data_IF_066675194498
#
_entry.id   IF_066675194498
#
_cell.length_a   1.000
_cell.length_b   1.000
_cell.length_c   1.000
_cell.angle_alpha   90.00
_cell.angle_beta   90.00
_cell.angle_gamma   90.00
#
_symmetry.space_group_name_H-M   'P 1'
#
loop_
_entity.id
_entity.type
_entity.pdbx_description
1 polymer ?
#
# COMPACT_ATOMS: atom_id res chain seq x y z
N UNK A 1 -14.60 1.99 14.54
CA UNK A 1 -13.22 1.91 13.61
C UNK A 1 -14.00 3.35 12.59
N UNK A 2 -13.54 4.33 12.87
CA UNK A 2 -14.48 4.97 11.42
C UNK A 2 -13.54 5.45 10.13
N UNK A 3 -14.02 4.81 9.22
CA UNK A 3 -14.19 4.81 7.87
C UNK A 3 -13.52 6.31 7.48
N UNK A 4 -12.45 6.92 7.62
CA UNK A 4 -12.09 8.36 6.95
C UNK A 4 -13.00 8.51 5.19
N UNK A 5 -13.57 9.02 5.35
CA UNK A 5 -14.40 9.09 3.91
C UNK A 5 -13.21 9.51 2.96
N UNK A 6 -13.40 8.30 1.88
CA UNK A 6 -12.38 8.13 0.68
C UNK A 6 -12.56 9.13 0.16
N UNK A 7 -11.21 10.02 -0.14
CA UNK A 7 -10.90 10.55 -0.88
C UNK A 7 -10.73 9.98 -2.78
N UNK A 8 -11.14 10.83 -3.36
CA UNK A 8 -10.80 10.51 -4.28
C UNK A 8 -9.44 9.70 -4.70
N UNK A 9 -9.58 8.72 -5.58
CA UNK A 9 -8.26 7.48 -5.62
C UNK A 9 -7.08 8.22 -6.08
N UNK A 10 -5.96 7.61 -5.45
CA UNK A 10 -4.40 8.36 -5.79
C UNK A 10 -4.38 8.98 -7.65
N UNK A 11 -4.08 9.69 -7.51
CA UNK A 11 -3.75 10.27 -8.84
C UNK A 11 -1.94 9.98 -9.17
N UNK A 12 -1.95 10.20 -10.45
CA UNK A 12 -0.28 10.15 -11.40
C UNK A 12 0.76 10.40 -10.36
N UNK A 13 1.33 9.06 -9.74
CA UNK A 13 2.62 9.86 -8.76
C UNK A 13 2.25 9.90 -7.22
N UNK A 14 0.84 9.84 -6.66
CA UNK A 14 0.45 9.51 -5.66
C UNK A 14 0.81 7.81 -5.11
N UNK A 15 1.06 7.88 -3.40
CA UNK A 15 0.47 7.04 -2.75
C UNK A 15 -0.04 6.93 -1.78
N UNK A 16 -0.58 6.25 -1.25
CA UNK A 16 -1.44 6.27 -0.17
C UNK A 16 -0.41 6.58 1.64
N UNK A 17 -0.94 6.93 2.54
CA UNK A 17 -0.42 7.16 3.77
C UNK A 17 -1.42 6.96 4.72
N UNK A 18 -0.69 6.61 6.31
CA UNK A 18 -1.80 6.69 6.71
C UNK A 18 -0.74 7.19 8.22
N UNK A 19 -1.59 7.95 9.19
CA UNK A 19 -0.58 8.07 10.51
C UNK A 19 -0.86 6.95 10.71
N UNK A 20 0.23 6.39 12.56
CA UNK A 20 0.20 5.14 12.61
C UNK A 20 -1.11 4.99 13.62
N UNK A 21 -1.32 3.71 13.66
CA UNK A 21 -2.57 3.28 14.20
C UNK A 21 -3.77 3.89 14.18
N UNK A 22 -4.06 4.74 13.07
CA UNK A 22 -5.56 5.64 12.91
C UNK A 22 -6.36 4.94 11.71
N UNK A 23 -5.62 4.17 10.85
CA UNK A 23 -6.66 3.36 9.81
C UNK A 23 -7.01 4.09 9.05
N UNK A 24 -6.91 5.70 8.82
CA UNK A 24 -7.23 6.72 8.30
C UNK A 24 -6.59 6.96 6.80
N UNK A 25 -7.05 6.91 5.68
CA UNK A 25 -5.54 6.70 4.45
C UNK A 25 -6.20 7.61 3.55
N UNK A 26 -5.04 8.17 3.13
CA UNK A 26 -5.23 9.74 2.19
C UNK A 26 -3.67 9.67 1.23
N UNK A 27 -4.43 9.71 -0.26
CA UNK A 27 -3.55 9.63 -1.20
C UNK A 27 -2.36 10.90 -0.78
N UNK A 28 -0.98 10.92 -1.54
CA UNK A 28 -0.45 12.08 -1.45
C UNK A 28 0.87 11.76 -2.17
N UNK A 29 1.88 12.57 -2.84
CA UNK A 29 2.76 12.63 -3.18
C UNK A 29 4.27 12.63 -2.16
N UNK A 30 5.43 11.83 -1.75
CA UNK A 30 6.37 11.45 -0.65
C UNK A 30 7.77 12.52 -1.21
N UNK A 31 8.38 12.97 -0.40
CA UNK A 31 9.31 13.79 -0.33
C UNK A 31 10.16 12.49 -0.27
N UNK A 32 11.43 12.45 -1.28
CA UNK A 32 12.18 11.38 -0.69
C UNK A 32 13.40 11.41 0.80
N UNK A 33 13.41 12.41 1.35
CA UNK A 33 13.83 12.03 2.95
C UNK A 33 12.78 11.78 3.78
N UNK A 34 12.80 11.14 4.88
CA UNK A 34 12.20 10.36 5.55
C UNK A 34 12.73 11.86 6.54
N UNK A 35 11.90 11.37 7.54
CA UNK A 35 11.73 12.35 8.66
C UNK A 35 11.91 10.92 10.01
N UNK A 36 12.40 10.41 10.80
CA UNK A 36 13.07 9.24 11.73
C UNK A 36 12.30 8.39 11.33
N UNK A 37 12.71 7.43 9.81
CA UNK A 37 11.84 6.70 9.16
C UNK A 37 10.06 6.93 8.76
N UNK A 38 9.74 7.67 9.00
CA UNK A 38 8.78 8.09 8.60
C UNK A 38 8.61 8.82 7.46
N UNK A 39 7.52 8.75 6.47
CA UNK A 39 7.17 9.60 5.12
C UNK A 39 6.72 11.02 4.97
N UNK A 40 6.65 11.50 4.40
CA UNK A 40 7.14 13.20 4.29
C UNK A 40 6.01 13.61 3.22
N UNK A 41 4.66 13.37 3.54
CA UNK A 41 3.55 13.47 2.89
C UNK A 41 3.42 14.82 2.04
N UNK A 42 3.00 15.33 0.88
CA UNK A 42 2.62 16.50 0.37
C UNK A 42 1.10 16.56 -0.31
N UNK A 43 0.14 16.13 0.14
CA UNK A 43 -1.11 16.25 0.06
C UNK A 43 -1.69 17.05 -1.32
N UNK A 44 -2.46 16.66 -2.43
CA UNK A 44 -2.98 18.06 -3.07
C UNK A 44 -4.39 18.74 -2.40
N UNK A 45 -4.81 19.13 -2.90
CA UNK A 45 -6.44 20.22 -2.09
C UNK A 45 -7.18 19.07 -1.45
N UNK A 46 -7.45 18.65 -2.71
CA UNK A 46 -8.52 17.08 -2.13
C UNK A 46 -8.60 16.26 -1.04
N UNK A 47 -7.10 16.21 -0.95
CA UNK A 47 -6.52 15.32 -0.15
C UNK A 47 -6.02 15.37 1.13
N UNK A 48 -6.03 17.21 0.94
CA UNK A 48 -5.91 17.77 2.20
C UNK A 48 -6.79 18.67 2.65
N UNK A 49 -8.16 18.54 2.18
CA UNK A 49 -9.50 18.79 2.66
C UNK A 49 -10.04 17.35 3.22
N UNK A 50 -9.58 16.24 2.65
CA UNK A 50 -9.78 15.27 3.48
C UNK A 50 -9.33 14.39 4.53
N UNK A 51 -7.94 15.13 5.12
CA UNK A 51 -7.43 15.19 6.04
C UNK A 51 -7.92 15.80 6.98
N UNK A 52 -8.16 17.27 6.76
CA UNK A 52 -8.82 18.32 7.74
C UNK A 52 -10.10 17.85 8.36
N UNK A 53 -11.03 17.20 7.51
CA UNK A 53 -12.26 16.84 7.70
C UNK A 53 -11.92 15.52 9.13
N UNK A 54 -11.38 14.51 8.77
CA UNK A 54 -10.79 13.52 9.35
C UNK A 54 -10.16 13.95 10.59
N UNK A 55 -8.70 15.03 10.68
CA UNK A 55 -8.51 15.39 12.21
C UNK A 55 -9.79 16.23 12.96
N UNK A 56 -10.64 16.76 12.57
CA UNK A 56 -11.74 17.46 13.19
C UNK A 56 -12.83 16.53 13.88
N UNK A 57 -12.99 14.87 12.85
CA UNK A 57 -13.52 13.68 13.44
C UNK A 57 -12.97 13.30 14.77
N UNK A 58 -12.05 13.99 14.77
CA UNK A 58 -11.04 13.39 16.40
C UNK A 58 -11.63 13.58 17.55
N UNK A 59 -12.64 14.09 17.57
CA UNK A 59 -13.48 14.57 18.67
C UNK A 59 -13.06 16.03 19.59
N UNK A 60 -12.07 16.37 19.51
CA UNK A 60 -11.77 17.81 19.98
C UNK A 60 -10.56 17.75 20.13
N UNK A 61 -9.90 16.98 20.03
CA UNK A 61 -8.54 16.91 20.61
C UNK A 61 -7.26 18.15 19.71
N UNK A 62 -8.08 18.13 18.20
CA UNK A 62 -7.55 18.61 17.16
C UNK A 62 -9.20 19.15 16.62
N UNK A 63 -8.29 21.03 16.24
CA UNK A 63 -9.53 21.49 15.12
C UNK A 63 -8.39 22.27 14.01
N UNK A 64 -9.06 21.37 13.14
CA UNK A 64 -8.12 21.90 11.53
C UNK A 64 -9.35 22.34 10.97
N UNK A 65 -9.09 23.16 10.04
CA UNK A 65 -9.76 24.03 8.83
C UNK A 65 -8.81 25.15 7.90
N UNK A 66 -9.33 24.97 7.02
CA UNK A 66 -8.99 26.08 5.90
C UNK A 66 -8.83 27.35 5.97
N UNK A 67 -7.97 28.27 5.73
CA UNK A 67 -7.70 29.78 6.39
C UNK A 67 -7.54 30.18 4.90
N UNK A 68 -8.35 30.58 3.91
CA UNK A 68 -7.98 30.85 2.77
C UNK A 68 -7.35 29.82 1.76
N UNK A 69 -5.99 29.72 1.71
CA UNK A 69 -5.41 28.75 1.07
C UNK A 69 -4.52 28.02 2.02
N UNK A 70 -4.27 28.60 3.17
CA UNK A 70 -3.66 27.58 4.35
C UNK A 70 -4.16 26.67 4.99
N UNK A 71 -4.23 25.56 5.47
CA UNK A 71 -5.06 25.02 6.14
C UNK A 71 -4.20 25.40 7.85
N UNK A 72 -5.12 25.65 9.06
CA UNK A 72 -4.88 26.22 9.98
C UNK A 72 -5.45 24.39 11.08
N UNK A 73 -4.02 24.08 11.94
CA UNK A 73 -4.33 23.25 13.03
C UNK A 73 -4.09 24.07 14.34
N UNK A 74 -4.89 23.32 14.88
CA UNK A 74 -4.87 23.94 16.36
C UNK A 74 -4.97 22.40 17.70
N UNK A 75 -3.94 21.85 18.23
CA UNK A 75 -3.81 20.98 19.18
C UNK A 75 -4.11 21.68 20.34
N UNK A 76 -5.38 21.42 21.39
CA UNK A 76 -5.73 21.78 22.19
C UNK A 76 -5.07 21.20 23.46
N UNK A 77 -4.39 20.28 23.56
CA UNK A 77 -3.82 19.51 24.40
C UNK A 77 -2.16 19.76 24.62
N UNK A 78 -1.88 20.37 23.60
CA UNK A 78 -0.03 20.55 23.22
C UNK A 78 0.10 22.16 23.37
N UNK A 79 -1.01 23.08 23.26
CA UNK A 79 -1.01 24.56 23.14
C UNK A 79 -0.36 24.83 21.89
N UNK A 80 -0.49 23.94 21.02
CA UNK A 80 0.25 24.39 19.61
C UNK A 80 -0.56 24.39 18.69
N UNK A 81 -0.57 25.64 17.80
CA UNK A 81 -1.44 26.00 16.50
C UNK A 81 -0.20 25.72 15.44
N UNK A 82 -0.79 26.09 14.43
CA UNK A 82 0.18 25.57 13.39
C UNK A 82 -0.93 26.52 11.57
N UNK A 83 -0.30 26.61 11.11
CA UNK A 83 -0.32 27.64 9.78
C UNK A 83 0.36 27.00 8.61
N UNK A 84 -0.63 26.01 8.12
CA UNK A 84 0.22 25.24 7.02
C UNK A 84 -0.35 25.92 5.40
N UNK A 85 0.94 26.44 4.57
CA UNK A 85 0.46 26.81 3.16
C UNK A 85 0.89 25.68 2.37
N UNK A 86 0.75 26.05 1.01
CA UNK A 86 0.65 24.93 0.14
C UNK A 86 1.82 25.52 -0.36
N UNK A 87 3.00 24.51 -0.39
CA UNK A 87 4.10 24.48 -1.22
C UNK A 87 4.08 25.27 -2.46
N UNK A 88 5.34 25.17 -3.46
CA UNK A 88 4.99 26.19 -5.06
C UNK A 88 4.49 24.91 -6.04
N UNK A 89 4.15 24.12 -5.62
CA UNK A 89 3.56 23.09 -6.51
C UNK A 89 1.94 22.86 -5.89
N UNK A 90 1.82 23.53 -4.99
CA UNK A 90 0.51 23.27 -4.62
C UNK A 90 -0.57 22.65 -3.86
N UNK A 91 0.91 21.83 -3.36
CA UNK A 91 0.63 20.53 -2.50
C UNK A 91 0.98 20.98 -0.69
N UNK A 92 0.25 19.83 -0.01
CA UNK A 92 0.00 20.69 1.63
C UNK A 92 0.79 19.67 2.19
N UNK A 93 2.17 20.12 3.11
CA UNK A 93 3.14 19.27 3.94
C UNK A 93 2.41 19.23 5.19
N UNK A 94 1.22 18.61 5.46
CA UNK A 94 0.31 18.46 6.85
C UNK A 94 1.04 17.51 7.22
N UNK A 95 1.71 17.53 8.75
CA UNK A 95 2.45 16.70 9.33
C UNK A 95 4.01 16.47 8.75
N UNK A 96 4.08 16.65 7.82
CA UNK A 96 5.45 16.18 7.51
C UNK A 96 6.45 16.65 8.00
N UNK A 97 7.33 15.63 8.78
CA UNK A 97 8.22 15.97 9.50
C UNK A 97 8.06 16.20 10.80
N UNK A 98 6.62 16.07 11.32
CA UNK A 98 5.44 16.23 12.88
C UNK A 98 5.08 15.54 12.87
N UNK A 99 4.82 14.42 11.98
CA UNK A 99 4.06 12.91 12.29
C UNK A 99 4.30 11.67 11.91
N UNK A 100 4.05 10.62 12.65
CA UNK A 100 4.26 9.58 11.88
C UNK A 100 3.65 8.88 10.84
N UNK A 101 3.60 9.25 9.77
CA UNK A 101 3.14 9.56 8.61
C UNK A 101 3.88 7.75 7.99
N UNK A 102 2.89 6.93 7.97
CA UNK A 102 3.47 5.75 7.24
C UNK A 102 2.78 5.42 5.80
N UNK A 103 3.52 5.06 4.42
CA UNK A 103 3.03 4.12 3.56
C UNK A 103 1.81 3.19 3.70
N UNK A 104 1.22 3.03 3.23
CA UNK A 104 0.05 1.91 3.73
C UNK A 104 -0.44 1.89 1.99
N UNK A 105 -2.04 0.92 1.80
CA UNK A 105 -2.64 0.64 1.35
C UNK A 105 -4.21 1.03 0.93
N UNK A 106 -4.81 1.49 -0.20
CA UNK A 106 -6.16 2.02 0.33
C UNK A 106 -6.61 0.72 1.04
N UNK A 107 -8.16 1.35 1.10
CA UNK A 107 -9.08 0.95 2.28
C UNK A 107 -9.25 -0.80 1.42
N UNK A 108 -9.27 -1.85 2.65
CA UNK A 108 -9.35 -3.10 1.76
C UNK A 108 -10.53 -3.50 2.16
N UNK A 109 -11.39 -4.06 0.98
CA UNK A 109 -12.75 -4.93 0.99
C UNK A 109 -12.48 -6.53 1.45
N UNK A 110 -12.37 -6.64 3.26
CA UNK A 110 -11.86 -7.84 3.50
C UNK A 110 -12.46 -8.55 3.20
N UNK A 111 -14.28 -8.81 2.78
CA UNK A 111 -15.23 -9.54 2.57
C UNK A 111 -14.65 -10.11 1.24
N UNK A 112 -14.32 -9.34 0.51
CA UNK A 112 -13.92 -9.52 -1.51
C UNK A 112 -12.82 -10.68 -1.22
N UNK A 113 -11.94 -10.39 -0.22
CA UNK A 113 -10.30 -10.64 -0.58
C UNK A 113 -10.71 -11.79 0.14
N UNK A 114 -11.68 -12.15 1.11
CA UNK A 114 -11.89 -13.51 1.97
C UNK A 114 -12.00 -14.53 0.94
N UNK A 115 -13.06 -14.21 0.32
CA UNK A 115 -14.18 -14.53 -1.07
C UNK A 115 -13.11 -15.25 -2.15
N UNK A 116 -12.15 -14.35 -2.68
CA UNK A 116 -10.78 -14.51 -3.14
C UNK A 116 -10.05 -15.65 -2.81
N UNK A 117 -9.58 -15.88 -1.63
CA UNK A 117 -9.29 -17.18 -1.08
C UNK A 117 -9.86 -18.04 -0.61
N UNK A 118 -11.01 -17.99 -0.32
CA UNK A 118 -11.84 -19.05 -0.09
C UNK A 118 -12.18 -19.99 -1.44
N UNK A 119 -12.00 -18.99 -3.15
CA UNK A 119 -12.05 -19.63 -4.26
C UNK A 119 -10.71 -20.35 -4.21
N UNK A 120 -9.06 -19.93 -3.81
CA UNK A 120 -7.98 -19.78 -4.22
C UNK A 120 -7.60 -21.37 -4.97
N UNK A 121 -7.98 -22.46 -4.05
CA UNK A 121 -7.56 -24.22 -4.09
C UNK A 121 -8.45 -23.97 -5.55
N UNK A 122 -9.80 -23.80 -6.59
CA UNK A 122 -10.12 -23.94 -7.67
C UNK A 122 -9.17 -23.43 -8.83
N UNK A 123 -8.05 -22.36 -8.56
CA UNK A 123 -7.02 -22.65 -9.48
C UNK A 123 -6.36 -23.44 -10.04
N UNK A 124 -6.93 -24.40 -10.55
CA UNK A 124 -5.90 -25.22 -11.87
C UNK A 124 -4.50 -24.60 -12.53
N UNK A 125 -3.42 -25.61 -12.68
CA UNK A 125 -2.62 -25.42 -13.25
C UNK A 125 -2.89 -25.28 -15.13
N UNK A 126 -2.30 -24.15 -15.63
CA UNK A 126 -2.80 -24.32 -17.44
C UNK A 126 -1.53 -24.61 -17.69
N UNK A 127 -1.76 -25.45 -19.34
CA UNK A 127 -0.44 -25.91 -19.67
C UNK A 127 1.14 -24.79 -19.84
N UNK A 128 2.21 -25.38 -18.55
CA UNK A 128 3.43 -24.39 -18.73
C UNK A 128 3.99 -24.18 -16.94
N UNK A 129 2.29 -24.06 -16.65
CA UNK A 129 2.55 -23.79 -15.42
C UNK A 129 2.55 -24.88 -14.52
N UNK A 130 3.16 -24.12 -13.16
CA UNK A 130 3.68 -24.89 -12.20
C UNK A 130 3.57 -24.09 -10.75
N UNK A 131 2.67 -24.99 -10.05
CA UNK A 131 2.30 -24.60 -7.97
C UNK A 131 3.21 -24.13 -7.85
N UNK A 132 3.39 -22.93 -7.06
CA UNK A 132 4.72 -22.06 -6.57
C UNK A 132 3.96 -21.32 -5.20
N UNK A 133 4.44 -21.36 -4.36
CA UNK A 133 4.15 -20.87 -2.72
C UNK A 133 5.24 -20.31 -2.06
N UNK A 134 5.09 -18.81 -1.31
CA UNK A 134 5.79 -18.64 -0.25
C UNK A 134 5.40 -19.23 0.91
N UNK A 135 6.56 -19.97 1.81
CA UNK A 135 6.14 -20.83 2.53
C UNK A 135 6.51 -20.17 3.95
N UNK A 136 5.42 -19.39 4.33
CA UNK A 136 5.85 -19.00 5.71
C UNK A 136 5.20 -19.07 6.76
N UNK A 137 3.63 -19.95 6.37
CA UNK A 137 3.58 -20.88 7.79
C UNK A 137 3.58 -22.21 7.78
N UNK A 138 3.89 -22.97 6.45
CA UNK A 138 3.92 -24.39 6.08
C UNK A 138 2.54 -25.15 5.47
N UNK A 139 1.25 -24.29 5.47
CA UNK A 139 0.26 -23.88 5.17
C UNK A 139 -0.05 -23.33 4.09
N UNK A 140 0.72 -22.38 3.72
CA UNK A 140 0.23 -21.18 2.73
C UNK A 140 -0.46 -22.26 1.35
N UNK A 141 -1.14 -21.77 0.78
CA UNK A 141 -1.95 -22.06 -1.21
C UNK A 141 -0.66 -21.95 -2.43
N UNK A 142 -0.56 -23.06 -2.99
CA UNK A 142 -0.05 -23.26 -4.02
C UNK A 142 -0.62 -22.36 -4.99
N UNK A 143 -0.22 -21.51 -6.04
CA UNK A 143 -0.52 -20.65 -6.48
C UNK A 143 -0.22 -20.96 -8.19
N UNK A 144 -0.48 -20.94 -9.54
CA UNK A 144 -0.73 -21.59 -10.78
C UNK A 144 0.63 -20.39 -11.04
N UNK A 145 1.94 -20.84 -11.68
CA UNK A 145 2.89 -19.89 -12.17
C UNK A 145 3.50 -20.80 -13.25
N UNK A 146 4.11 -19.61 -14.60
CA UNK A 146 4.91 -19.59 -14.97
C UNK A 146 6.19 -19.44 -14.39
N UNK A 147 7.45 -20.24 -14.33
CA UNK A 147 8.55 -19.84 -13.82
C UNK A 147 9.83 -19.79 -14.51
N UNK A 148 9.87 -18.39 -15.33
CA UNK A 148 11.62 -18.86 -15.82
C UNK A 148 12.60 -18.79 -14.62
N UNK A 149 13.10 -19.75 -15.09
CA UNK A 149 14.73 -20.53 -14.54
C UNK A 149 15.85 -19.99 -15.03
N UNK A 150 15.80 -18.40 -15.31
CA UNK A 150 17.06 -17.45 -15.58
C UNK A 150 17.05 -16.23 -14.32
N UNK A 151 15.82 -15.83 -14.23
CA UNK A 151 15.29 -14.41 -13.71
C UNK A 151 14.91 -14.76 -12.16
N UNK A 152 16.04 -14.70 -10.79
CA UNK A 152 14.93 -14.32 -9.77
C UNK A 152 16.40 -15.29 -8.42
N UNK A 153 16.29 -14.22 -7.25
CA UNK A 153 16.76 -14.86 -6.31
C UNK A 153 16.23 -15.85 -5.67
N UNK A 154 15.38 -16.45 -6.02
CA UNK A 154 14.24 -17.97 -5.06
C UNK A 154 14.97 -19.23 -5.63
N UNK A 155 14.93 -20.06 -4.63
CA UNK A 155 14.54 -21.19 -5.35
C UNK A 155 13.69 -22.23 -6.92
N UNK A 156 12.86 -21.52 -7.54
CA UNK A 156 12.07 -21.69 -8.21
C UNK A 156 11.89 -20.15 -9.06
N UNK A 157 12.75 -19.28 -9.14
CA UNK A 157 12.75 -18.37 -10.24
C UNK A 157 11.85 -17.42 -9.81
N UNK A 158 11.62 -16.30 -10.48
CA UNK A 158 10.13 -15.31 -10.54
C UNK A 158 9.02 -16.16 -10.91
N UNK A 159 8.18 -15.87 -9.94
CA UNK A 159 6.87 -16.62 -10.66
C UNK A 159 6.02 -15.46 -11.69
N UNK A 160 5.76 -16.00 -12.84
CA UNK A 160 4.68 -14.87 -13.66
C UNK A 160 3.27 -15.09 -13.60
N UNK A 161 2.09 -14.83 -13.13
CA UNK A 161 0.95 -14.86 -12.75
C UNK A 161 0.14 -14.55 -13.59
N UNK A 162 -0.72 -15.38 -14.41
CA UNK A 162 -2.10 -14.72 -15.17
C UNK A 162 -2.73 -14.11 -14.37
N UNK A 163 -3.69 -13.49 -15.23
CA UNK A 163 -4.13 -12.00 -14.46
C UNK A 163 -5.23 -12.25 -13.20
N UNK A 164 -6.09 -13.39 -13.33
CA UNK A 164 -6.92 -13.99 -12.48
C UNK A 164 -6.39 -14.83 -11.36
N UNK A 165 -5.25 -15.17 -11.33
CA UNK A 165 -3.93 -15.67 -10.12
C UNK A 165 -3.64 -14.75 -9.77
N UNK A 166 -2.96 -13.40 -9.98
CA UNK A 166 -2.47 -12.44 -9.57
C UNK A 166 -3.25 -11.42 -8.80
N UNK A 167 -4.92 -11.68 -9.16
CA UNK A 167 -5.92 -10.85 -8.08
C UNK A 167 -6.09 -11.88 -6.97
N UNK A 168 -5.56 -13.06 -6.83
CA UNK A 168 -5.49 -14.04 -5.25
C UNK A 168 -3.93 -13.82 -4.50
N UNK A 169 -3.19 -13.99 -5.82
CA UNK A 169 -1.91 -13.69 -4.77
C UNK A 169 -2.07 -12.26 -4.11
N UNK A 170 -2.39 -10.96 -4.54
CA UNK A 170 -2.56 -9.80 -3.89
C UNK A 170 -3.13 -10.08 -2.92
N UNK A 171 -4.37 -11.01 -2.74
CA UNK A 171 -5.00 -11.14 -1.76
C UNK A 171 -4.81 -12.25 -0.28
N UNK A 172 -4.06 -12.60 -1.05
CA UNK A 172 -2.99 -13.58 0.09
C UNK A 172 -2.37 -12.56 1.04
N UNK A 173 -1.30 -11.61 -0.62
CA UNK A 173 -0.34 -10.77 0.35
C UNK A 173 -0.84 -9.94 1.18
N UNK A 174 -2.15 -9.58 1.13
CA UNK A 174 -2.92 -8.57 1.95
C UNK A 174 -3.50 -9.20 3.41
N UNK A 175 -3.73 -10.89 2.90
CA UNK A 175 -4.11 -11.15 4.68
C UNK A 175 -2.72 -11.67 5.28
N UNK A 176 -1.50 -11.65 4.72
CA UNK A 176 -0.24 -12.03 4.83
C UNK A 176 -0.24 -10.66 5.93
N UNK A 177 -0.32 -9.70 5.32
CA UNK A 177 0.38 -8.50 6.07
C UNK A 177 -0.63 -8.13 6.79
N UNK A 178 -2.24 -8.64 7.11
CA UNK A 178 -3.03 -8.33 8.21
C UNK A 178 -2.57 -9.01 9.63
N UNK A 179 -2.14 -10.43 9.35
CA UNK A 179 -1.27 -11.52 10.19
C UNK A 179 -0.17 -11.18 11.15
N UNK A 180 0.80 -10.99 9.83
CA UNK A 180 2.53 -10.52 10.53
C UNK A 180 2.38 -9.01 10.04
N UNK A 181 2.72 -8.18 11.03
CA UNK A 181 3.54 -7.05 10.79
C UNK A 181 4.43 -6.69 10.11
N UNK A 182 4.95 -5.87 8.77
CA UNK A 182 6.31 -5.85 8.17
C UNK A 182 6.19 -7.26 7.00
N UNK A 183 4.96 -7.34 6.54
CA UNK A 183 5.21 -8.11 5.44
C UNK A 183 4.65 -7.27 4.53
N UNK A 184 4.76 -7.97 3.20
CA UNK A 184 4.88 -7.19 2.04
C UNK A 184 3.07 -7.01 1.66
N UNK A 185 2.50 -5.75 1.62
CA UNK A 185 0.93 -5.48 1.10
C UNK A 185 1.04 -5.09 -0.20
N UNK A 186 0.23 -4.74 -0.94
CA UNK A 186 0.02 -4.91 -2.12
C UNK A 186 -1.63 -4.32 -2.73
N UNK A 187 -1.71 -3.23 -3.11
CA UNK A 187 -2.87 -2.95 -3.95
C UNK A 187 -2.79 -2.34 -6.07
N UNK A 188 -3.93 -2.87 -6.24
CA UNK A 188 -4.13 -2.23 -7.51
C UNK A 188 -4.21 -0.75 -7.91
N UNK A 189 -3.57 -0.26 -8.80
CA UNK A 189 -3.41 1.00 -9.23
C UNK A 189 -4.08 0.88 -10.81
N UNK A 190 -5.51 0.94 -11.37
CA UNK A 190 -5.84 0.61 -12.88
C UNK A 190 -5.00 -0.90 -12.97
N UNK A 191 -3.92 -1.08 -13.74
CA UNK A 191 -3.64 -2.53 -14.24
C UNK A 191 -2.47 -2.81 -13.97
N UNK A 192 -2.25 -2.07 -13.14
CA UNK A 192 -0.46 -2.21 -12.31
C UNK A 192 -0.48 -2.62 -10.81
N UNK A 193 0.05 -3.47 -9.98
CA UNK A 193 0.06 -3.97 -8.81
C UNK A 193 1.31 -3.54 -7.96
N UNK A 194 0.61 -2.24 -6.91
CA UNK A 194 1.92 -2.12 -6.38
C UNK A 194 1.96 -2.65 -5.39
N UNK A 195 3.25 -3.03 -5.24
CA UNK A 195 3.85 -4.14 -4.08
C UNK A 195 4.83 -2.96 -3.05
N UNK A 196 4.04 -2.70 -1.65
CA UNK A 196 4.20 -2.09 -0.46
C UNK A 196 5.21 -3.15 0.47
N UNK A 197 6.65 -2.77 0.73
CA UNK A 197 7.28 -3.60 1.70
C UNK A 197 7.33 -2.84 2.56
N UNK A 198 6.46 -2.74 3.58
CA UNK A 198 6.76 -1.78 5.11
C UNK A 198 8.09 -1.69 5.51
N UNK A 199 9.43 -2.89 5.40
CA UNK A 199 9.99 -2.62 6.40
C UNK A 199 11.32 -1.98 5.32
N UNK A 200 11.43 -1.52 3.77
CA UNK A 200 11.66 -0.75 3.19
C UNK A 200 11.29 0.31 3.50
N UNK A 201 9.91 1.06 3.27
CA UNK A 201 8.88 1.98 3.62
C UNK A 201 9.66 3.09 4.28
N UNK A 202 10.56 2.68 5.24
CA UNK A 202 11.52 3.36 6.11
C UNK A 202 12.71 4.15 5.53
N UNK A 203 13.37 3.84 4.45
CA UNK A 203 14.27 4.29 3.71
C UNK A 203 13.59 5.40 2.80
N UNK A 204 14.98 6.39 2.77
CA UNK A 204 15.02 7.54 1.69
C UNK A 204 14.81 7.10 0.61
N UNK A 205 13.56 7.84 -0.36
CA UNK A 205 13.45 7.37 -1.55
C UNK A 205 12.86 6.18 -2.20
N UNK A 206 11.94 5.43 -1.26
CA UNK A 206 11.22 4.25 -1.02
C UNK A 206 9.98 4.62 -1.80
N UNK A 207 9.81 4.30 -2.76
CA UNK A 207 8.25 3.99 -3.37
C UNK A 207 7.96 2.51 -3.55
N UNK A 208 6.50 1.97 -3.18
CA UNK A 208 5.99 0.80 -4.19
C UNK A 208 6.55 0.58 -5.36
N UNK A 209 6.86 -1.02 -5.43
CA UNK A 209 7.48 -1.28 -6.66
C UNK A 209 6.33 -1.71 -7.66
N UNK A 210 6.46 -1.02 -8.51
CA UNK A 210 5.16 -1.29 -10.13
C UNK A 210 5.36 -2.98 -10.43
N UNK A 211 4.45 -3.30 -10.47
CA UNK A 211 4.52 -4.54 -11.52
C UNK A 211 3.58 -4.48 -12.39
N UNK A 212 4.19 -4.64 -13.47
CA UNK A 212 3.08 -4.14 -14.76
C UNK A 212 2.84 -5.83 -15.23
N UNK A 213 1.43 -5.63 -16.11
CA UNK A 213 1.15 -6.67 -16.85
C UNK A 213 2.44 -6.59 -18.26
N UNK A 214 3.24 -7.73 -18.46
CA UNK A 214 4.20 -7.87 -19.20
C UNK A 214 3.71 -8.54 -20.87
N UNK A 215 4.30 -8.62 -21.69
CA UNK A 215 3.96 -8.43 -23.10
C UNK A 215 3.63 -10.08 -23.36
N UNK A 216 3.90 -10.93 -22.38
CA UNK A 216 3.32 -12.13 -21.99
C UNK A 216 1.97 -12.72 -21.45
N UNK A 217 1.39 -11.26 -20.95
CA UNK A 217 0.02 -11.19 -20.16
C UNK A 217 0.18 -11.98 -18.93
N UNK A 218 1.56 -11.47 -18.65
CA UNK A 218 1.48 -11.95 -17.00
C UNK A 218 1.88 -11.08 -16.02
N UNK A 219 1.88 -10.93 -14.83
CA UNK A 219 2.70 -10.35 -13.94
C UNK A 219 3.43 -11.29 -13.20
N UNK A 220 4.34 -10.30 -13.07
CA UNK A 220 5.85 -10.95 -12.41
C UNK A 220 6.22 -10.40 -10.84
N UNK A 221 5.34 -11.28 -9.80
CA UNK A 221 5.02 -11.04 -8.21
C UNK A 221 6.34 -11.06 -7.38
N UNK A 222 7.22 -10.37 -6.77
CA UNK A 222 7.95 -10.73 -5.99
C UNK A 222 9.32 -11.32 -6.45
N UNK A 223 9.64 -10.73 -7.34
CA UNK A 223 10.87 -11.37 -8.20
C UNK A 223 12.26 -11.39 -6.84
N UNK A 224 12.15 -10.79 -5.93
CA UNK A 224 12.97 -10.60 -4.35
C UNK A 224 12.58 -11.60 -3.39
N UNK A 225 11.18 -12.21 -3.45
CA UNK A 225 10.67 -13.30 -2.67
C UNK A 225 11.53 -14.50 -2.64
N UNK A 226 11.09 -15.71 -1.99
CA UNK A 226 11.58 -16.61 -1.23
C UNK A 226 10.25 -17.87 -2.04
N UNK A 227 10.44 -17.48 -3.20
CA UNK A 227 9.33 -18.60 -3.74
C UNK A 227 9.85 -19.84 -3.66
N UNK A 228 9.03 -21.21 -3.85
CA UNK A 228 9.01 -22.29 -3.79
C UNK A 228 7.91 -23.12 -4.21
N UNK A 229 8.66 -24.13 -5.31
CA UNK A 229 7.21 -25.23 -5.71
C UNK A 229 7.15 -26.04 -4.48
N UNK A 230 5.36 -25.47 -4.73
CA UNK A 230 4.67 -26.27 -4.31
C UNK A 230 4.73 -28.05 -4.76
N UNK A 231 4.72 -28.47 -3.65
CA UNK A 231 5.01 -30.30 -3.57
C UNK A 231 3.22 -30.45 -4.23
N UNK A 232 3.32 -31.58 -5.53
CA UNK A 232 2.22 -31.97 -6.01
C UNK A 232 1.95 -33.18 -5.12
#
# INVERSE_FOLDING_TARGET
MNTAPAGDGAQPGEVYVTVADSGAVFPAVIEDERWNGFARPRFSRAAAEAVVAWLTDCHGAIAAAFDGEAVAITETAADRAERIEPGADGRYPIGAGAWEWELTTPAADVAAEQTLLAGAYRLAPEAGEVLVKINATGSDPGFPAQVDPVSGWSRSGTPRFRPDVAVVVVAWLNACGRQYPGATVAYWEDSTIMLLDPLAAIQDGYMPTQVVLEADGRYAIGADFEWERAKS
#
